data_IF_385387130009
#
_entry.id   IF_385387130009
#
_cell.length_a   1.000
_cell.length_b   1.000
_cell.length_c   1.000
_cell.angle_alpha   90.00
_cell.angle_beta   90.00
_cell.angle_gamma   90.00
#
_symmetry.space_group_name_H-M   'P 1'
#
loop_
_entity.id
_entity.type
_entity.pdbx_description
1 polymer ?
#
# COMPACT_ATOMS: atom_id res chain seq x y z
N UNK A 1 -34.25 -3.38 -25.59
CA UNK A 1 -33.23 -4.27 -25.83
C UNK A 1 -33.18 -5.77 -25.77
N UNK A 2 -32.03 -6.82 -26.72
CA UNK A 2 -32.62 -8.49 -26.50
C UNK A 2 -31.74 -8.39 -24.81
N UNK A 3 -33.02 -9.05 -24.52
CA UNK A 3 -32.76 -10.10 -22.54
C UNK A 3 -32.63 -10.61 -22.50
N UNK A 4 -31.74 -11.56 -23.59
CA UNK A 4 -30.96 -12.88 -23.57
C UNK A 4 -29.79 -12.45 -24.03
N UNK A 5 -29.22 -11.95 -24.18
CA UNK A 5 -27.88 -11.16 -25.05
C UNK A 5 -26.98 -10.99 -24.03
N UNK A 6 -25.98 -11.95 -23.45
CA UNK A 6 -25.04 -11.87 -22.05
C UNK A 6 -23.69 -11.27 -22.56
N UNK A 7 -22.88 -10.33 -22.08
CA UNK A 7 -21.63 -10.11 -22.16
C UNK A 7 -20.76 -9.85 -20.83
N UNK A 8 -19.55 -10.22 -20.86
CA UNK A 8 -19.20 -10.04 -19.58
C UNK A 8 -18.63 -8.75 -18.96
N UNK A 9 -18.54 -7.63 -19.85
CA UNK A 9 -18.99 -6.24 -19.43
C UNK A 9 -20.40 -5.72 -18.70
N UNK A 10 -21.50 -6.26 -19.16
CA UNK A 10 -23.02 -5.96 -18.76
C UNK A 10 -23.27 -5.76 -20.38
N UNK A 11 -24.65 -5.36 -20.20
CA UNK A 11 -25.82 -5.42 -21.56
C UNK A 11 -25.78 -3.96 -21.83
N UNK A 12 -26.87 -3.23 -22.33
CA UNK A 12 -27.46 -2.18 -22.30
C UNK A 12 -27.60 -1.65 -21.31
N UNK A 13 -27.36 -0.36 -20.58
CA UNK A 13 -28.24 -0.32 -19.07
C UNK A 13 -28.01 -1.28 -17.86
N UNK A 14 -26.82 -1.37 -17.88
CA UNK A 14 -26.87 -2.85 -16.84
C UNK A 14 -27.20 -1.90 -15.44
N UNK A 15 -28.03 -2.38 -14.80
CA UNK A 15 -28.47 -1.42 -13.46
C UNK A 15 -28.43 -3.09 -12.36
N UNK A 16 -27.96 -3.87 -12.14
CA UNK A 16 -28.49 -5.15 -11.26
C UNK A 16 -28.58 -4.69 -9.76
N UNK A 17 -29.48 -5.15 -9.25
CA UNK A 17 -30.17 -4.56 -7.97
C UNK A 17 -28.91 -4.76 -6.49
N UNK A 18 -27.65 -5.71 -7.07
CA UNK A 18 -26.68 -5.90 -6.27
C UNK A 18 -25.46 -5.09 -6.10
N UNK A 19 -25.48 -4.33 -6.98
CA UNK A 19 -24.23 -3.24 -7.64
C UNK A 19 -23.43 -2.58 -6.30
N UNK A 20 -24.06 -2.55 -5.42
CA UNK A 20 -23.22 -1.78 -3.95
C UNK A 20 -22.68 -2.81 -3.49
N UNK A 21 -23.37 -4.20 -2.72
CA UNK A 21 -22.26 -5.53 -2.63
C UNK A 21 -21.68 -5.61 -3.44
N UNK A 22 -21.50 -6.09 -4.92
CA UNK A 22 -20.87 -6.36 -5.59
C UNK A 22 -19.24 -5.45 -6.05
N UNK A 23 -19.71 -3.99 -5.54
CA UNK A 23 -18.55 -3.14 -5.99
C UNK A 23 -17.39 -2.95 -4.74
N UNK A 24 -18.49 -3.56 -3.52
CA UNK A 24 -17.66 -3.44 -2.28
C UNK A 24 -16.54 -4.86 -1.87
N UNK A 25 -16.96 -5.70 -2.81
CA UNK A 25 -16.55 -7.31 -2.76
C UNK A 25 -15.14 -7.04 -3.63
N UNK A 26 -15.85 -6.17 -4.95
CA UNK A 26 -14.50 -5.82 -5.88
C UNK A 26 -13.59 -5.17 -5.06
N UNK A 27 -13.75 -4.11 -4.43
CA UNK A 27 -13.03 -2.78 -4.07
C UNK A 27 -11.97 -4.00 -2.73
N UNK A 28 -12.63 -4.38 -1.92
CA UNK A 28 -11.83 -5.52 -0.75
C UNK A 28 -10.84 -6.53 -1.13
N UNK A 29 -11.33 -6.62 -2.80
CA UNK A 29 -10.57 -8.28 -3.39
C UNK A 29 -9.34 -7.60 -3.53
N UNK A 30 -9.66 -6.24 -4.65
CA UNK A 30 -8.36 -4.99 -4.52
C UNK A 30 -7.42 -4.28 -3.49
N UNK A 31 -8.12 -3.77 -2.31
CA UNK A 31 -7.52 -3.91 -1.66
C UNK A 31 -6.34 -4.64 -0.91
N UNK A 32 -7.02 -6.10 -0.71
CA UNK A 32 -6.31 -7.20 -0.19
C UNK A 32 -5.05 -7.33 -1.07
N UNK A 33 -5.27 -7.30 -2.28
CA UNK A 33 -3.98 -7.36 -3.20
C UNK A 33 -3.20 -6.83 -2.91
N UNK A 34 -3.62 -5.21 -2.96
CA UNK A 34 -2.28 -3.96 -3.05
C UNK A 34 -1.99 -3.92 -1.72
N UNK A 35 -2.47 -4.16 -0.24
CA UNK A 35 -1.72 -4.67 0.62
C UNK A 35 -0.62 -5.66 0.99
N UNK A 36 -1.00 -6.79 0.47
CA UNK A 36 -0.15 -7.92 0.37
C UNK A 36 0.98 -7.28 -0.53
N UNK A 37 0.85 -7.11 -1.52
CA UNK A 37 2.04 -6.70 -2.66
C UNK A 37 2.86 -5.80 -1.92
N UNK A 38 2.29 -4.27 -1.26
CA UNK A 38 2.73 -3.41 -0.85
C UNK A 38 3.64 -3.86 0.47
N UNK A 39 3.34 -4.59 1.45
CA UNK A 39 4.10 -5.26 2.20
C UNK A 39 5.56 -6.21 1.84
N UNK A 40 5.01 -6.48 0.83
CA UNK A 40 6.14 -7.72 0.74
C UNK A 40 6.98 -7.28 -0.11
N UNK A 41 6.67 -5.69 -1.04
CA UNK A 41 8.04 -4.85 -1.75
C UNK A 41 8.09 -4.33 -0.59
N UNK A 42 7.95 -3.38 0.80
CA UNK A 42 8.69 -2.79 1.34
C UNK A 42 9.42 -3.72 2.45
N UNK A 43 9.20 -4.81 2.77
CA UNK A 43 9.90 -5.68 3.23
C UNK A 43 11.25 -6.38 2.92
N UNK A 44 11.22 -5.13 1.31
CA UNK A 44 12.46 -6.33 0.59
C UNK A 44 13.10 -5.31 -0.45
N UNK A 45 12.42 -4.07 -0.16
CA UNK A 45 13.31 -2.71 -0.46
C UNK A 45 14.63 -2.60 -0.24
N UNK A 46 15.69 -2.29 -0.59
CA UNK A 46 16.97 -2.16 -0.25
C UNK A 46 17.59 -0.86 -0.71
N UNK A 47 18.35 -0.15 0.23
CA UNK A 47 18.76 1.07 0.04
C UNK A 47 20.21 0.75 0.05
N UNK A 48 21.10 1.50 -0.99
CA UNK A 48 22.20 1.38 -1.42
C UNK A 48 22.87 2.32 -0.21
N UNK A 49 22.13 3.71 0.18
CA UNK A 49 23.14 4.32 0.87
C UNK A 49 21.82 4.68 2.02
N UNK A 50 22.31 5.47 3.30
CA UNK A 50 21.63 6.02 4.32
C UNK A 50 20.73 7.43 3.72
N UNK A 51 19.82 7.82 3.36
CA UNK A 51 19.46 9.10 3.11
C UNK A 51 19.76 10.15 4.04
N UNK A 52 19.85 11.32 3.79
CA UNK A 52 20.40 12.68 4.52
C UNK A 52 19.30 12.94 5.31
N UNK A 53 19.81 13.42 6.54
CA UNK A 53 18.55 14.10 7.84
C UNK A 53 17.34 14.78 7.08
N UNK A 54 17.46 15.87 6.22
CA UNK A 54 16.89 16.58 5.18
C UNK A 54 15.98 16.10 4.48
N UNK A 55 16.90 14.64 3.93
CA UNK A 55 15.88 14.65 2.72
C UNK A 55 14.68 13.63 3.08
N UNK A 56 13.27 14.45 2.89
CA UNK A 56 11.99 13.54 2.92
C UNK A 56 11.77 12.41 1.72
N UNK A 57 11.35 11.00 2.73
CA UNK A 57 11.15 9.76 1.46
C UNK A 57 9.76 9.33 1.99
N UNK A 58 8.65 9.22 1.52
CA UNK A 58 7.47 8.45 1.81
C UNK A 58 7.56 7.35 2.12
N UNK A 59 8.75 6.12 1.58
CA UNK A 59 9.06 4.92 2.04
C UNK A 59 9.21 5.12 3.50
N UNK A 60 10.37 5.88 3.85
CA UNK A 60 10.56 6.12 5.74
C UNK A 60 9.44 5.42 6.00
N UNK A 61 8.32 5.34 5.91
CA UNK A 61 7.10 5.22 7.02
C UNK A 61 6.42 3.55 6.91
N UNK A 62 7.10 2.58 5.70
CA UNK A 62 6.87 1.29 5.47
C UNK A 62 7.64 0.86 5.34
N UNK A 63 9.25 1.31 4.89
CA UNK A 63 10.36 0.56 4.31
C UNK A 63 10.65 0.12 5.75
N UNK A 64 11.30 -1.20 5.69
CA UNK A 64 11.86 -1.88 6.80
C UNK A 64 12.99 -0.89 7.20
N UNK A 65 14.28 -1.49 6.36
CA UNK A 65 15.70 -1.21 6.29
C UNK A 65 15.59 0.30 6.66
N UNK A 66 14.86 1.53 6.38
CA UNK A 66 14.30 3.47 6.86
C UNK A 66 14.58 3.51 8.15
N UNK A 67 12.97 2.43 8.54
CA UNK A 67 13.12 2.40 9.70
C UNK A 67 13.38 2.02 10.73
N UNK A 68 14.29 1.19 10.53
CA UNK A 68 15.31 0.46 11.50
C UNK A 68 16.57 1.74 11.48
N UNK A 69 17.08 2.25 10.43
CA UNK A 69 18.03 3.26 10.22
C UNK A 69 17.38 4.80 10.90
N UNK A 70 16.16 4.87 11.11
CA UNK A 70 15.44 5.93 11.80
C UNK A 70 15.37 5.73 13.21
N UNK A 71 15.47 4.32 14.03
CA UNK A 71 15.14 3.90 15.24
C UNK A 71 16.96 4.10 15.51
N UNK A 72 17.68 3.91 14.67
CA UNK A 72 19.25 3.84 15.56
C UNK A 72 19.47 5.49 15.97
N UNK A 73 19.46 6.33 14.49
CA UNK A 73 19.89 7.44 14.86
C UNK A 73 19.11 7.91 16.22
N UNK A 74 17.57 8.20 16.73
CA UNK A 74 17.06 8.31 17.30
C UNK A 74 17.72 7.90 18.80
N UNK A 75 18.14 6.60 19.24
CA UNK A 75 19.13 6.01 20.37
C UNK A 75 20.20 6.72 20.35
N UNK A 76 21.28 6.49 19.42
CA UNK A 76 22.41 7.78 19.20
C UNK A 76 22.33 8.66 19.71
N UNK A 77 21.38 9.71 19.42
CA UNK A 77 20.93 11.24 20.14
C UNK A 77 20.31 11.19 21.08
N UNK A 78 20.01 10.01 21.76
CA UNK A 78 19.40 9.98 22.99
C UNK A 78 20.39 9.69 24.05
N UNK A 79 21.85 8.64 23.92
CA UNK A 79 22.84 8.41 24.39
C UNK A 79 24.13 9.57 24.34
N UNK A 80 23.91 10.47 23.12
CA UNK A 80 24.56 11.71 23.22
C UNK A 80 24.48 12.94 24.13
N UNK A 81 22.80 12.72 24.66
CA UNK A 81 22.39 13.54 24.92
C UNK A 81 22.83 13.28 26.82
N UNK A 82 23.20 11.83 27.04
CA UNK A 82 23.06 11.54 28.63
C UNK A 82 24.44 11.49 29.10
N UNK A 83 25.74 11.35 28.03
CA UNK A 83 27.48 11.86 28.36
C UNK A 83 27.22 13.13 28.42
#
# INVERSE_FOLDING_TARGET
YPKHVWSPAGGWYAQPANWRANTLIAGAAMFGIVAITWKFSADRERWAHKPEPWEWHPSRYWSKQLIEWDKEDKLKAASSTKE
#
